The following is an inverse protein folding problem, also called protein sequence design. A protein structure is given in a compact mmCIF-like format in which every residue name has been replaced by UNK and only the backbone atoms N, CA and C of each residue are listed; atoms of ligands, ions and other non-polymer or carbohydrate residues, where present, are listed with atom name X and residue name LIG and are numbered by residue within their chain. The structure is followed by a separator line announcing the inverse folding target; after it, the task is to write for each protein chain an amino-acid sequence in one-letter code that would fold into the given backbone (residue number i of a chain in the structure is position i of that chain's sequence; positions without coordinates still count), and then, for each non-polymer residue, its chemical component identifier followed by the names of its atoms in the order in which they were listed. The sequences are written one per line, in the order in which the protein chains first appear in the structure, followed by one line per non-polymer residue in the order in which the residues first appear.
data_IF_630647929337
#
_entry.id   IF_630647929337
#
_cell.length_a   1.000
_cell.length_b   1.000
_cell.length_c   1.000
_cell.angle_alpha   90.00
_cell.angle_beta   90.00
_cell.angle_gamma   90.00
#
_symmetry.space_group_name_H-M   'P 1'
#
loop_
_entity.id
_entity.type
_entity.pdbx_description
1 polymer ?
#
# COMPACT_ATOMS: atom_id res chain seq x y z
N UNK A 1 18.83 31.07 -38.54
CA UNK A 1 18.77 30.86 -37.43
C UNK A 1 17.37 30.33 -36.82
N UNK A 2 16.68 29.21 -37.50
CA UNK A 2 15.96 28.69 -36.86
C UNK A 2 16.04 26.86 -36.16
N UNK A 3 17.29 27.28 -37.12
CA UNK A 3 18.41 25.22 -36.84
C UNK A 3 18.68 25.87 -34.79
N UNK A 4 18.78 26.79 -34.26
CA UNK A 4 19.95 26.98 -32.88
C UNK A 4 18.54 27.08 -31.98
N UNK A 5 17.03 26.90 -32.76
CA UNK A 5 15.74 26.58 -31.98
C UNK A 5 15.51 25.56 -31.52
N UNK A 6 15.56 25.12 -32.74
CA UNK A 6 14.87 23.14 -32.92
C UNK A 6 16.15 22.42 -31.56
N UNK A 7 17.65 22.94 -31.91
CA UNK A 7 18.41 22.10 -31.31
C UNK A 7 18.36 22.38 -29.69
N UNK A 8 17.86 23.92 -29.13
CA UNK A 8 18.03 24.15 -28.10
C UNK A 8 16.54 23.33 -26.95
N UNK A 9 15.39 23.31 -27.83
CA UNK A 9 14.44 22.42 -27.26
C UNK A 9 14.51 20.84 -27.43
N UNK A 10 15.24 20.25 -28.34
CA UNK A 10 15.78 18.90 -28.14
C UNK A 10 16.40 19.21 -26.72
N UNK A 11 17.42 19.69 -26.31
CA UNK A 11 18.27 19.85 -24.94
C UNK A 11 17.79 20.16 -23.82
N UNK A 12 16.13 20.96 -24.12
CA UNK A 12 15.76 21.28 -22.76
C UNK A 12 14.82 19.86 -22.52
N UNK A 13 14.55 18.88 -23.79
CA UNK A 13 13.61 18.18 -23.50
C UNK A 13 14.09 16.83 -22.69
N UNK A 14 15.49 16.46 -23.25
CA UNK A 14 16.28 15.26 -22.77
C UNK A 14 16.56 15.88 -21.14
N UNK A 15 16.74 16.73 -21.00
CA UNK A 15 17.18 17.72 -19.76
C UNK A 15 16.09 16.80 -18.73
N UNK A 16 14.52 17.57 -19.07
CA UNK A 16 13.26 17.57 -18.24
C UNK A 16 12.74 15.47 -17.98
N UNK A 17 13.45 15.05 -19.25
CA UNK A 17 13.15 13.41 -19.32
C UNK A 17 13.84 12.89 -18.64
N UNK A 18 15.40 12.99 -18.34
CA UNK A 18 16.48 12.97 -17.53
C UNK A 18 15.97 13.38 -15.71
N UNK A 19 15.72 14.56 -15.59
CA UNK A 19 14.77 14.74 -14.27
C UNK A 19 13.73 14.13 -13.96
N UNK A 20 12.42 14.06 -14.71
CA UNK A 20 11.57 13.13 -14.76
C UNK A 20 12.46 11.36 -13.81
N UNK A 21 12.95 11.14 -14.83
CA UNK A 21 13.22 9.65 -14.72
C UNK A 21 14.14 9.49 -12.87
N UNK A 22 14.86 10.74 -12.75
CA UNK A 22 15.62 10.49 -11.28
C UNK A 22 14.89 11.13 -10.12
N UNK A 23 13.93 11.45 -10.40
CA UNK A 23 12.78 11.74 -9.53
C UNK A 23 11.83 10.67 -9.29
N UNK A 24 11.53 9.78 -10.64
CA UNK A 24 10.50 8.36 -10.33
C UNK A 24 11.71 7.52 -9.51
N UNK A 25 13.15 7.26 -10.10
CA UNK A 25 14.18 6.74 -9.21
C UNK A 25 13.89 7.02 -7.69
N UNK A 26 14.12 8.12 -7.54
CA UNK A 26 14.47 8.65 -5.83
C UNK A 26 12.76 8.06 -5.54
N UNK A 27 11.50 8.47 -5.73
CA UNK A 27 10.37 7.49 -5.12
C UNK A 27 10.11 6.27 -5.26
N UNK A 28 11.15 5.46 -6.16
CA UNK A 28 10.61 3.93 -6.13
C UNK A 28 11.42 3.95 -5.08
N UNK A 29 12.95 4.12 -4.89
CA UNK A 29 13.75 3.72 -3.33
C UNK A 29 12.99 4.03 -2.42
N UNK A 30 12.41 4.97 -2.29
CA UNK A 30 12.16 5.85 -1.36
C UNK A 30 10.98 4.69 -0.80
N UNK A 31 9.77 4.02 -1.42
CA UNK A 31 8.80 3.18 -1.70
C UNK A 31 9.53 1.83 -1.27
N UNK A 32 10.74 1.53 -1.73
CA UNK A 32 11.50 0.23 -1.62
C UNK A 32 11.69 0.34 -0.27
N UNK A 33 12.49 2.09 0.60
CA UNK A 33 12.53 1.93 1.71
C UNK A 33 11.45 1.23 2.60
N UNK A 34 10.09 2.39 2.23
CA UNK A 34 9.47 1.84 2.95
C UNK A 34 8.78 0.77 3.18
N UNK A 35 9.02 0.04 2.42
CA UNK A 35 8.59 -1.14 2.02
C UNK A 35 8.79 -2.20 3.19
N UNK A 36 10.81 -2.26 2.94
CA UNK A 36 11.53 -2.73 4.04
C UNK A 36 11.28 -2.43 5.56
N UNK A 37 10.70 -1.32 5.41
CA UNK A 37 10.25 -0.64 7.44
C UNK A 37 9.21 -1.16 7.31
N UNK A 38 7.98 -2.13 6.85
CA UNK A 38 6.44 -2.54 6.84
C UNK A 38 7.00 -4.31 6.50
N UNK A 39 8.19 -4.72 5.83
CA UNK A 39 8.67 -5.77 6.26
C UNK A 39 9.00 -6.45 7.22
N UNK A 40 9.65 -5.36 8.46
CA UNK A 40 9.80 -5.61 9.65
C UNK A 40 8.75 -6.37 10.46
N UNK A 41 7.26 -5.63 9.95
CA UNK A 41 5.90 -6.03 10.79
C UNK A 41 5.60 -7.61 9.97
N UNK A 42 6.30 -7.76 8.10
CA UNK A 42 5.83 -9.26 7.71
C UNK A 42 6.67 -10.20 8.76
N UNK A 43 7.96 -9.75 9.73
CA UNK A 43 8.75 -10.62 9.92
C UNK A 43 7.84 -11.12 11.09
N UNK A 44 7.03 -10.11 11.72
CA UNK A 44 6.38 -10.27 13.08
C UNK A 44 5.13 -11.20 12.25
N UNK A 45 4.27 -11.25 11.58
CA UNK A 45 3.18 -11.79 10.96
C UNK A 45 3.44 -12.83 10.58
N UNK A 46 2.49 -14.02 10.70
CA UNK A 46 2.59 -15.54 9.52
C UNK A 46 2.15 -14.93 8.00
N UNK A 47 2.61 -15.99 7.44
CA UNK A 47 2.38 -15.74 5.86
C UNK A 47 1.04 -15.38 5.32
N UNK A 48 -0.04 -16.71 6.49
CA UNK A 48 -1.36 -15.78 6.30
C UNK A 48 -1.84 -14.67 6.32
N UNK A 49 -1.50 -14.07 7.15
CA UNK A 49 -1.56 -12.84 7.73
C UNK A 49 -0.89 -11.65 6.73
N UNK A 50 -0.29 -12.02 6.10
CA UNK A 50 0.17 -11.00 4.89
C UNK A 50 -0.34 -11.34 3.71
N UNK A 51 -0.89 -12.98 3.51
CA UNK A 51 -1.72 -12.83 2.55
C UNK A 51 -2.64 -12.09 2.55
N UNK A 52 -3.51 -12.52 3.53
CA UNK A 52 -4.73 -11.28 3.81
C UNK A 52 -4.71 -9.92 3.38
N UNK A 53 -3.46 -9.37 4.13
CA UNK A 53 -3.29 -7.82 3.58
C UNK A 53 -2.94 -7.79 2.00
N UNK A 54 -2.21 -8.25 1.42
CA UNK A 54 -2.04 -8.33 -0.03
C UNK A 54 -3.17 -8.27 -0.85
N UNK A 55 -4.43 -9.01 -0.33
CA UNK A 55 -5.50 -9.06 -1.05
C UNK A 55 -6.28 -8.16 -0.59
N UNK A 56 -6.13 -7.18 0.06
CA UNK A 56 -6.88 -5.79 0.47
C UNK A 56 -7.02 -4.82 -0.84
N UNK A 57 -5.78 -4.49 -1.02
CA UNK A 57 -5.79 -3.21 -2.17
C UNK A 57 -6.53 -3.91 -3.57
N UNK A 58 -6.57 -5.05 -4.17
CA UNK A 58 -7.03 -5.79 -5.18
C UNK A 58 -8.91 -5.57 -4.75
N UNK A 59 -8.97 -5.36 -3.47
CA UNK A 59 -10.57 -5.26 -3.18
C UNK A 59 -11.03 -3.51 -2.66
N UNK A 60 -10.43 -2.93 -3.13
CA UNK A 60 -10.26 -1.27 -3.37
C UNK A 60 -9.65 -0.79 -1.73
N UNK A 61 -9.59 -1.17 -0.75
CA UNK A 61 -8.87 0.03 -0.02
C UNK A 61 -7.72 0.35 -0.18
N UNK A 62 -7.76 1.61 0.41
CA UNK A 62 -6.41 2.08 0.74
C UNK A 62 -4.93 1.56 1.40
N UNK A 63 -4.77 2.46 0.87
CA UNK A 63 -2.93 2.03 1.74
C UNK A 63 -2.97 2.11 3.41
N UNK A 64 -3.10 3.37 3.50
CA UNK A 64 -3.61 4.08 5.04
C UNK A 64 -4.30 2.88 5.90
N UNK A 65 -5.75 2.60 5.09
CA UNK A 65 -5.99 1.38 5.54
C UNK A 65 -5.37 0.01 5.83
N UNK A 66 -4.95 -0.34 5.03
CA UNK A 66 -4.03 -1.13 4.87
C UNK A 66 -2.89 -1.70 5.80
N UNK A 67 -2.16 -0.51 6.01
CA UNK A 67 -0.79 -0.16 7.37
C UNK A 67 -1.84 0.25 8.71
N UNK A 68 -3.23 0.32 8.44
CA UNK A 68 -3.54 0.50 10.33
C UNK A 68 -3.94 -1.38 10.70
N UNK A 69 -4.54 -1.75 9.46
CA UNK A 69 -4.53 -3.47 9.62
C UNK A 69 -3.74 -4.16 9.73
N UNK A 70 -2.31 -4.13 8.96
CA UNK A 70 -1.02 -4.28 9.65
C UNK A 70 -0.85 -4.28 10.91
N UNK A 71 -0.55 -3.03 11.31
CA UNK A 71 -0.06 -2.92 13.11
C UNK A 71 -1.62 -3.08 13.92
N UNK A 72 -2.40 -3.65 13.74
CA UNK A 72 -3.74 -4.09 14.42
C UNK A 72 -3.40 -5.29 14.42
N UNK A 73 -2.89 -5.77 13.68
CA UNK A 73 -2.68 -7.69 13.32
C UNK A 73 -1.32 -7.94 14.42
N UNK A 74 -0.09 -7.12 14.13
CA UNK A 74 0.99 -7.70 15.13
C UNK A 74 0.09 -7.07 16.06
N UNK A 75 -0.46 -5.66 17.15
CA UNK A 75 -0.95 -6.13 18.52
C UNK A 75 -1.62 -7.15 18.65
N UNK A 76 -2.68 -7.70 17.97
CA UNK A 76 -3.72 -8.51 17.62
C UNK A 76 -2.71 -10.11 18.62
N UNK A 77 -1.58 -10.62 17.64
CA UNK A 77 -0.58 -11.55 17.52
C UNK A 77 0.46 -11.15 18.99
N UNK A 78 0.48 -10.24 19.26
CA UNK A 78 1.32 -9.99 20.50
C UNK A 78 0.17 -9.61 22.06
N UNK A 79 -0.82 -9.58 21.95
CA UNK A 79 -1.38 -9.90 23.14
C UNK A 79 -2.18 -11.17 23.21
N UNK A 80 -2.64 -11.26 22.18
CA UNK A 80 -3.95 -12.73 22.15
C UNK A 80 -3.34 -14.12 21.25
N UNK A 81 -2.11 -14.12 21.40
CA UNK A 81 -1.49 -15.13 20.06
C UNK A 81 -2.42 -16.15 20.03
N UNK A 82 -3.14 -16.93 21.34
CA UNK A 82 -4.30 -18.01 21.11
C UNK A 82 -5.56 -17.72 19.89
N UNK A 83 -6.00 -16.65 20.32
CA UNK A 83 -7.02 -15.84 19.50
C UNK A 83 -6.75 -15.45 17.79
N UNK A 84 -5.32 -15.42 17.54
CA UNK A 84 -4.99 -14.71 16.18
C UNK A 84 -5.63 -15.60 15.46
N UNK A 85 -5.33 -16.71 15.42
CA UNK A 85 -5.80 -17.65 14.14
C UNK A 85 -7.07 -17.06 13.66
N UNK A 86 -7.79 -17.30 14.77
CA UNK A 86 -9.92 -16.99 15.01
C UNK A 86 -10.03 -15.72 14.36
N UNK A 87 -9.35 -14.86 15.02
CA UNK A 87 -9.55 -13.20 14.46
C UNK A 87 -8.88 -13.62 13.13
N UNK A 88 -8.04 -13.77 12.29
CA UNK A 88 -7.46 -14.07 11.21
C UNK A 88 -8.31 -14.43 10.32
N UNK A 89 -9.16 -15.77 10.39
CA UNK A 89 -9.77 -16.69 10.43
C UNK A 89 -11.65 -15.81 10.04
N UNK A 90 -11.75 -14.67 11.04
CA UNK A 90 -12.66 -13.81 10.79
C UNK A 90 -12.55 -12.73 9.86
N UNK A 91 -11.30 -12.30 9.86
CA UNK A 91 -10.86 -11.16 8.83
C UNK A 91 -10.94 -11.62 7.33
N UNK A 92 -10.56 -13.12 6.86
CA UNK A 92 -10.82 -13.75 5.53
C UNK A 92 -11.81 -14.04 5.29
N UNK A 93 -13.26 -14.20 6.05
CA UNK A 93 -14.55 -14.46 5.86
C UNK A 93 -15.13 -13.45 5.53
N UNK A 94 -14.81 -11.75 6.04
CA UNK A 94 -15.57 -10.35 5.89
C UNK A 94 -14.69 -10.18 4.15
N UNK A 95 -13.43 -10.37 4.02
CA UNK A 95 -12.83 -10.34 2.34
C UNK A 95 -13.55 -10.93 1.56
N UNK A 96 -13.99 -11.99 2.06
CA UNK A 96 -14.60 -13.21 0.90
C UNK A 96 -16.01 -12.85 0.58
N UNK A 97 -16.72 -11.89 1.46
CA UNK A 97 -18.42 -11.46 1.52
C UNK A 97 -18.23 -9.78 0.67
N UNK A 98 -18.82 -9.86 -0.63
CA UNK A 98 -19.11 -8.48 -0.69
C UNK A 98 -19.60 -7.57 -0.26
N UNK A 99 -21.03 -8.08 0.30
CA UNK A 99 -21.67 -7.07 1.46
C UNK A 99 -20.72 -6.44 2.31
N UNK A 100 -19.93 -7.16 3.42
CA UNK A 100 -19.17 -6.66 4.27
C UNK A 100 -18.04 -5.79 3.29
N UNK A 101 -17.65 -6.05 2.59
CA UNK A 101 -16.75 -5.08 2.06
C UNK A 101 -17.16 -3.70 1.52
N UNK A 102 -18.46 -4.06 0.89
CA UNK A 102 -19.27 -2.58 0.47
C UNK A 102 -19.59 -1.75 1.70
N UNK A 103 -19.87 -2.60 2.93
CA UNK A 103 -20.37 -1.90 4.16
C UNK A 103 -19.21 -1.25 4.54
N UNK A 104 -18.09 -2.07 4.79
CA UNK A 104 -17.06 -1.24 5.80
C UNK A 104 -16.62 0.41 4.76
N UNK A 105 -16.76 0.30 3.27
CA UNK A 105 -16.35 1.21 2.62
C UNK A 105 -17.45 2.88 2.61
N UNK A 106 -18.75 2.15 2.80
CA UNK A 106 -19.75 3.04 2.75
C UNK A 106 -19.13 3.60 4.60
N UNK A 107 -19.24 2.93 5.19
CA UNK A 107 -18.74 3.20 6.68
C UNK A 107 -17.21 4.53 6.77
N UNK A 108 -16.44 4.05 5.94
CA UNK A 108 -15.44 5.13 5.87
C UNK A 108 -15.77 6.40 4.93
N UNK A 109 -16.73 6.46 3.83
CA UNK A 109 -17.20 7.36 3.16
C UNK A 109 -18.60 8.42 4.05
N UNK A 110 -19.05 8.04 5.15
CA UNK A 110 -19.54 8.78 6.33
C UNK A 110 -18.40 9.16 6.89
N UNK A 111 -17.21 8.49 7.68
CA UNK A 111 -16.59 9.56 8.69
C UNK A 111 -15.92 10.72 7.65
N UNK A 112 -15.75 10.33 6.37
CA UNK A 112 -15.21 12.20 5.80
C UNK A 112 -16.65 12.94 5.59
N UNK A 113 -17.78 12.96 5.97
CA UNK A 113 -18.59 13.53 5.51
C UNK A 113 -19.11 14.85 6.81
#
# INVERSE_FOLDING_TARGET
MLDADAARFGAALVDAERQLTERIDELVARRGSLHRLGDGDRALLPDRACAVLDRMPGLGFGPDYVAAHREALVLARALVPEGFDGFLAQIERGLDDPECIDLIKRGWEAETW
#
